data_IF_247382972594
#
_entry.id   IF_247382972594
#
_cell.length_a   1.000
_cell.length_b   1.000
_cell.length_c   1.000
_cell.angle_alpha   90.00
_cell.angle_beta   90.00
_cell.angle_gamma   90.00
#
_symmetry.space_group_name_H-M   'P 1'
#
loop_
_entity.id
_entity.type
_entity.pdbx_description
1 polymer ?
#
# COMPACT_ATOMS: atom_id res chain seq x y z
N UNK A 1 16.62 -36.58 -2.19
CA UNK A 1 15.76 -36.51 -1.38
C UNK A 1 16.68 -35.50 -0.45
N UNK A 2 16.14 -34.18 0.23
CA UNK A 2 16.84 -33.71 1.44
C UNK A 2 15.68 -31.84 1.18
N UNK A 3 14.30 -32.32 1.87
CA UNK A 3 13.79 -31.09 2.16
C UNK A 3 14.31 -30.60 3.13
N UNK A 4 14.68 -29.37 3.39
CA UNK A 4 14.99 -28.95 4.90
C UNK A 4 13.77 -27.62 5.25
N UNK A 5 12.81 -28.71 5.89
CA UNK A 5 12.32 -27.93 6.76
C UNK A 5 12.69 -27.31 8.08
N UNK A 6 12.86 -25.83 7.79
CA UNK A 6 13.03 -24.46 9.55
C UNK A 6 11.90 -24.87 10.17
N UNK A 7 12.48 -25.54 11.38
CA UNK A 7 11.41 -26.08 12.21
C UNK A 7 11.57 -24.54 13.36
N UNK A 8 10.01 -23.34 13.08
CA UNK A 8 10.31 -22.28 14.10
C UNK A 8 10.07 -22.94 15.28
N UNK A 9 11.02 -23.04 16.43
CA UNK A 9 10.66 -23.07 17.55
C UNK A 9 10.63 -22.09 18.29
N UNK A 10 9.11 -21.77 18.56
CA UNK A 10 9.05 -20.99 19.61
C UNK A 10 9.63 -21.22 20.69
N UNK A 11 10.35 -20.33 21.31
CA UNK A 11 11.47 -20.03 22.89
C UNK A 11 10.33 -19.01 23.49
N UNK A 12 9.46 -19.79 24.33
CA UNK A 12 8.95 -18.92 25.67
C UNK A 12 10.25 -19.33 26.80
N UNK A 13 10.79 -18.43 26.90
CA UNK A 13 12.14 -18.26 28.11
C UNK A 13 10.95 -17.08 28.83
N UNK A 14 10.81 -17.83 30.05
CA UNK A 14 10.63 -17.39 31.69
C UNK A 14 11.50 -17.45 32.86
N UNK A 15 11.82 -15.95 33.45
CA UNK A 15 12.03 -16.07 34.62
C UNK A 15 13.27 -16.26 34.71
N UNK A 16 14.54 -15.50 34.99
CA UNK A 16 15.82 -15.52 35.82
C UNK A 16 16.52 -13.90 35.82
N UNK A 17 16.35 -13.88 37.10
CA UNK A 17 16.82 -12.30 37.91
C UNK A 17 18.98 -12.51 37.72
N UNK A 18 19.19 -11.83 36.59
CA UNK A 18 20.63 -11.84 37.48
C UNK A 18 20.88 -10.40 36.56
N UNK A 19 20.73 -9.62 37.34
CA UNK A 19 21.75 -7.98 37.33
C UNK A 19 23.04 -8.41 36.30
N UNK A 20 22.79 -8.11 34.86
CA UNK A 20 24.11 -7.64 33.99
C UNK A 20 23.42 -6.41 33.37
N UNK A 21 24.27 -5.57 34.16
CA UNK A 21 24.34 -3.85 33.23
C UNK A 21 24.72 -4.00 32.12
N UNK A 22 24.64 -5.25 31.00
CA UNK A 22 24.73 -4.39 29.63
C UNK A 22 24.22 -2.90 29.63
N UNK A 23 24.87 -1.95 28.83
CA UNK A 23 24.85 -1.02 28.06
C UNK A 23 23.08 -1.32 27.20
N UNK A 24 21.93 -1.15 27.74
CA UNK A 24 20.20 -0.88 27.28
C UNK A 24 20.80 0.00 26.38
N UNK A 25 21.36 -0.10 25.25
CA UNK A 25 21.05 1.00 24.46
C UNK A 25 19.65 1.43 23.97
N UNK A 26 19.00 1.88 24.97
CA UNK A 26 17.54 2.46 25.18
C UNK A 26 17.85 3.04 24.02
N UNK A 27 16.46 2.37 23.03
CA UNK A 27 16.83 3.08 21.17
C UNK A 27 15.73 4.29 21.81
N UNK A 28 16.23 5.29 21.35
CA UNK A 28 15.42 6.64 21.79
C UNK A 28 14.35 6.65 21.14
N UNK A 29 13.04 6.58 21.78
CA UNK A 29 11.97 6.69 21.20
C UNK A 29 11.65 6.91 20.34
N UNK A 30 11.48 6.70 19.33
CA UNK A 30 11.22 6.62 17.75
C UNK A 30 10.28 7.97 17.51
N UNK A 31 10.60 9.00 17.15
CA UNK A 31 10.09 10.58 17.00
C UNK A 31 8.56 9.96 16.80
N UNK A 32 7.47 10.29 17.72
CA UNK A 32 6.49 10.05 17.92
C UNK A 32 5.61 9.94 16.27
N UNK A 33 5.49 9.47 15.76
CA UNK A 33 4.83 9.56 14.13
C UNK A 33 3.39 10.08 14.61
N UNK A 34 3.27 11.08 13.99
CA UNK A 34 1.94 12.07 13.64
C UNK A 34 0.83 11.08 13.69
N UNK A 35 0.20 11.22 14.70
CA UNK A 35 -1.32 10.55 14.75
C UNK A 35 -2.09 10.51 13.64
N UNK A 36 -2.16 8.68 13.28
CA UNK A 36 -2.73 8.24 12.15
C UNK A 36 -1.94 8.41 10.53
N UNK A 37 -0.83 8.18 11.22
CA UNK A 37 0.49 8.06 9.49
C UNK A 37 1.15 6.93 9.99
N UNK A 38 0.57 5.99 10.47
CA UNK A 38 1.60 4.21 10.47
C UNK A 38 0.57 3.37 9.22
N UNK A 39 1.84 2.32 9.29
CA UNK A 39 1.28 1.51 7.58
C UNK A 39 0.04 1.03 8.12
N UNK A 40 -0.76 0.97 8.81
CA UNK A 40 -1.97 0.08 8.88
C UNK A 40 -2.91 1.30 8.47
N UNK A 41 -2.79 2.74 8.63
CA UNK A 41 -3.19 3.75 8.43
C UNK A 41 -3.32 3.83 6.99
N UNK A 42 -2.10 4.00 6.53
CA UNK A 42 -2.00 3.98 5.03
C UNK A 42 -2.40 2.80 4.11
N UNK A 43 -2.58 1.45 4.79
CA UNK A 43 -3.28 0.62 4.75
C UNK A 43 -4.79 0.59 4.34
N UNK A 44 -5.50 1.39 5.34
CA UNK A 44 -7.03 1.80 5.47
C UNK A 44 -7.18 2.40 4.13
N UNK A 45 -6.29 4.10 3.99
CA UNK A 45 -6.22 4.82 2.95
C UNK A 45 -6.41 3.98 1.76
N UNK A 46 -5.28 2.99 1.60
CA UNK A 46 -5.18 2.19 0.38
C UNK A 46 -6.77 1.16 0.06
N UNK A 47 -7.10 0.76 0.78
CA UNK A 47 -8.01 -0.40 0.88
C UNK A 47 -9.17 0.77 0.39
N UNK A 48 -9.54 1.83 0.80
CA UNK A 48 -10.67 2.68 0.48
C UNK A 48 -10.71 3.23 -0.95
N UNK A 49 -9.66 3.40 -1.73
CA UNK A 49 -9.61 4.15 -3.21
C UNK A 49 -9.80 2.56 -3.96
N UNK A 50 -9.07 1.52 -3.21
CA UNK A 50 -9.16 0.18 -4.03
C UNK A 50 -10.85 -0.12 -4.58
N UNK A 51 -11.51 0.27 -3.66
CA UNK A 51 -12.75 0.45 -3.07
C UNK A 51 -13.36 1.16 -3.74
N UNK A 52 -13.35 1.92 -3.89
CA UNK A 52 -13.75 3.57 -4.26
C UNK A 52 -13.85 2.90 -6.20
N UNK A 53 -12.42 2.74 -6.64
CA UNK A 53 -11.97 1.90 -7.55
C UNK A 53 -12.72 1.17 -8.30
N UNK A 54 -12.89 -0.16 -7.64
CA UNK A 54 -13.99 -0.88 -7.89
C UNK A 54 -15.37 -0.82 -8.26
N UNK A 55 -15.69 0.33 -7.29
CA UNK A 55 -17.45 0.59 -7.95
C UNK A 55 -17.58 1.26 -9.08
N UNK A 56 -16.08 2.39 -9.24
CA UNK A 56 -16.30 3.38 -10.29
C UNK A 56 -16.28 2.39 -11.55
N UNK A 57 -15.20 1.21 -11.77
CA UNK A 57 -15.02 0.46 -12.68
C UNK A 57 -16.35 -0.53 -13.11
N UNK A 58 -17.26 -0.70 -11.93
CA UNK A 58 -18.34 -1.28 -12.25
C UNK A 58 -19.69 -0.74 -12.70
N UNK A 59 -19.45 0.37 -12.45
CA UNK A 59 -20.65 1.82 -13.27
C UNK A 59 -19.69 2.37 -14.54
N UNK A 60 -18.53 2.50 -14.73
CA UNK A 60 -18.03 2.58 -15.97
C UNK A 60 -17.72 1.21 -17.30
N UNK A 61 -18.55 0.11 -17.73
CA UNK A 61 -18.28 -0.90 -18.61
C UNK A 61 -17.21 -0.33 -19.43
N UNK A 62 -17.34 0.75 -20.21
CA UNK A 62 -15.91 1.27 -21.46
C UNK A 62 -14.82 0.86 -20.69
N UNK A 63 -15.01 2.07 -19.36
CA UNK A 63 -13.49 2.13 -18.84
C UNK A 63 -12.90 0.95 -18.28
N UNK A 64 -13.49 -0.19 -17.70
CA UNK A 64 -13.35 -1.32 -16.90
C UNK A 64 -12.76 -2.28 -17.73
N UNK A 65 -13.65 -2.33 -19.10
CA UNK A 65 -12.92 -3.32 -20.58
C UNK A 65 -11.66 -2.57 -21.07
N UNK A 66 -11.35 -1.49 -21.35
CA UNK A 66 -10.10 -0.55 -21.48
C UNK A 66 -9.30 -1.17 -20.05
N UNK A 67 -9.03 -0.91 -18.65
CA UNK A 67 -8.05 -1.17 -17.88
C UNK A 67 -7.97 -3.11 -18.03
N UNK A 68 -9.15 -3.96 -18.34
CA UNK A 68 -9.09 -5.10 -18.31
C UNK A 68 -8.00 -5.47 -19.60
N UNK A 69 -8.16 -5.14 -20.57
CA UNK A 69 -7.23 -5.04 -21.93
C UNK A 69 -5.91 -4.84 -21.59
N UNK A 70 -5.06 -4.32 -21.16
CA UNK A 70 -3.99 -4.12 -20.74
C UNK A 70 -3.28 -5.40 -20.31
N UNK A 71 -4.34 -6.23 -19.76
CA UNK A 71 -3.82 -7.61 -18.90
C UNK A 71 -2.77 -8.34 -19.76
N UNK A 72 -1.30 -8.81 -19.35
CA UNK A 72 -0.55 -9.57 -19.79
C UNK A 72 0.68 -8.12 -20.41
N UNK A 73 0.28 -6.78 -21.47
CA UNK A 73 1.12 -5.82 -21.49
C UNK A 73 2.68 -5.55 -20.77
N UNK A 74 3.96 -5.16 -21.52
CA UNK A 74 4.80 -4.72 -20.75
C UNK A 74 4.57 -3.60 -19.36
N UNK A 75 4.57 -3.45 -18.55
CA UNK A 75 4.65 -2.31 -17.68
C UNK A 75 5.06 -0.92 -18.35
N UNK A 76 6.06 -0.79 -19.43
CA UNK A 76 6.28 0.56 -20.17
C UNK A 76 4.96 0.96 -21.11
N UNK A 77 4.48 -0.04 -22.04
CA UNK A 77 3.67 0.10 -22.93
C UNK A 77 2.28 0.29 -21.97
N UNK A 78 1.92 -0.35 -21.13
CA UNK A 78 0.79 -0.05 -20.01
C UNK A 78 0.91 1.58 -19.64
N UNK A 79 2.32 2.24 -19.32
CA UNK A 79 1.92 3.46 -19.17
C UNK A 79 1.91 4.49 -19.97
N UNK A 80 2.55 4.01 -21.15
CA UNK A 80 1.84 5.22 -22.54
C UNK A 80 0.68 4.96 -22.64
N UNK A 81 0.09 4.04 -23.13
CA UNK A 81 -1.08 3.52 -23.41
C UNK A 81 -2.42 4.63 -22.19
N UNK A 82 -1.78 4.10 -21.13
CA UNK A 82 -2.66 4.85 -19.94
C UNK A 82 -2.70 6.57 -19.93
N UNK A 83 -1.20 6.61 -20.41
CA UNK A 83 -1.27 8.45 -20.40
C UNK A 83 -2.25 8.91 -21.50
N UNK A 84 -1.95 8.03 -22.92
CA UNK A 84 -3.13 8.45 -23.83
C UNK A 84 -4.81 8.62 -23.72
N UNK A 85 -4.61 7.43 -23.15
CA UNK A 85 -6.38 7.30 -22.33
C UNK A 85 -6.61 8.17 -21.89
N UNK A 86 -6.12 8.73 -20.64
CA UNK A 86 -6.34 9.85 -19.81
C UNK A 86 -6.36 11.10 -20.59
N UNK A 87 -5.44 11.65 -21.52
CA UNK A 87 -5.48 12.63 -22.39
C UNK A 87 -6.64 12.29 -23.45
N UNK A 88 -7.13 11.45 -23.61
CA UNK A 88 -8.34 11.26 -24.47
C UNK A 88 -9.49 11.44 -23.83
N UNK A 89 -9.61 10.96 -22.52
CA UNK A 89 -10.91 11.04 -21.94
C UNK A 89 -10.73 11.55 -20.84
N UNK A 90 -10.79 12.82 -20.56
CA UNK A 90 -10.52 14.06 -19.18
C UNK A 90 -11.40 13.97 -18.05
N UNK A 91 -12.60 13.71 -18.34
CA UNK A 91 -13.66 13.25 -17.47
C UNK A 91 -13.18 11.79 -16.29
N UNK A 92 -13.26 10.81 -17.38
CA UNK A 92 -12.36 9.62 -16.75
C UNK A 92 -11.50 9.72 -15.91
N UNK A 93 -10.08 10.98 -16.47
CA UNK A 93 -9.07 11.12 -15.29
C UNK A 93 -9.32 11.90 -14.25
N UNK A 94 -10.27 12.94 -14.56
CA UNK A 94 -10.75 13.89 -13.45
C UNK A 94 -11.03 13.20 -12.60
N UNK A 95 -12.01 11.86 -12.79
CA UNK A 95 -12.40 10.87 -11.81
C UNK A 95 -12.02 10.27 -11.05
N UNK A 96 -11.33 9.48 -11.74
CA UNK A 96 -9.94 8.65 -10.92
C UNK A 96 -8.98 9.41 -10.56
N UNK A 97 -8.58 10.32 -10.59
CA UNK A 97 -7.58 11.33 -9.80
C UNK A 97 -8.30 11.98 -8.64
N UNK A 98 -9.76 11.68 -8.86
CA UNK A 98 -10.42 11.99 -7.78
C UNK A 98 -10.68 10.92 -6.55
N UNK A 99 -10.98 9.83 -7.01
CA UNK A 99 -10.70 8.81 -6.21
C UNK A 99 -9.50 8.26 -5.15
N UNK A 100 -8.24 8.93 -6.24
CA UNK A 100 -7.17 8.78 -5.33
C UNK A 100 -6.60 9.70 -4.62
N UNK A 101 -7.04 10.88 -4.71
CA UNK A 101 -6.97 12.45 -4.21
C UNK A 101 -6.77 11.45 -2.53
N UNK A 102 -7.52 10.87 -1.65
CA UNK A 102 -6.68 10.38 0.01
C UNK A 102 -5.67 10.01 -0.02
N UNK A 103 -5.23 8.88 -1.16
CA UNK A 103 -3.54 8.68 -0.82
C UNK A 103 -2.19 9.57 -0.96
N UNK A 104 -2.82 10.78 -2.16
CA UNK A 104 -2.08 12.22 -2.50
C UNK A 104 -2.18 12.69 -0.55
N UNK A 105 -3.57 13.57 -0.52
CA UNK A 105 -3.40 13.74 0.76
C UNK A 105 -3.19 13.16 2.53
N UNK A 106 -2.98 12.14 2.58
CA UNK A 106 -2.64 11.00 3.10
C UNK A 106 -0.61 11.12 3.08
N UNK A 107 -0.24 11.33 2.01
CA UNK A 107 1.42 11.43 1.80
C UNK A 107 1.75 13.36 2.19
N UNK A 108 0.89 13.58 1.78
CA UNK A 108 1.13 15.23 2.19
C UNK A 108 1.09 15.15 3.53
N UNK A 109 0.19 14.89 4.17
CA UNK A 109 0.31 15.07 5.69
C UNK A 109 0.92 13.95 6.74
N UNK A 110 1.39 12.44 5.78
CA UNK A 110 2.25 12.45 6.84
C UNK A 110 3.47 12.08 6.43
N UNK A 111 4.27 12.22 4.89
CA UNK A 111 5.89 12.73 4.54
C UNK A 111 6.74 12.80 6.04
#
# INVERSE_FOLDING_TARGET
MAACVASVAMLFAAAGSAAADLPVDDPEPAPASLPNCTAADLAQVSAGVAWATSAYLFTHPDVNAYFTSLKGQPRSEMRDQLKQYMDANPQTHADLEGIRQPLTDFQDRCR
#
